data_IF_175667013074
#
_entry.id   IF_175667013074
#
_cell.length_a   1.000
_cell.length_b   1.000
_cell.length_c   1.000
_cell.angle_alpha   90.00
_cell.angle_beta   90.00
_cell.angle_gamma   90.00
#
_symmetry.space_group_name_H-M   'P 1'
#
loop_
_entity.id
_entity.type
_entity.pdbx_description
1 polymer ?
#
# COMPACT_ATOMS: atom_id res chain seq x y z
N UNK A 1 -15.16 14.97 -28.55
CA UNK A 1 -15.78 13.68 -27.53
C UNK A 1 -13.57 14.10 -26.96
N UNK A 2 -13.85 14.84 -26.01
CA UNK A 2 -12.06 14.72 -25.27
C UNK A 2 -12.36 13.52 -24.37
N UNK A 3 -11.11 12.80 -24.62
CA UNK A 3 -11.45 11.71 -23.75
C UNK A 3 -11.16 12.00 -21.96
N UNK A 4 -11.80 11.62 -21.51
CA UNK A 4 -11.64 11.68 -19.79
C UNK A 4 -10.24 11.16 -19.39
N UNK A 5 -9.84 10.16 -20.10
CA UNK A 5 -8.08 9.63 -20.00
C UNK A 5 -7.43 10.28 -19.18
N UNK A 6 -7.05 11.65 -19.81
CA UNK A 6 -6.26 12.77 -19.67
C UNK A 6 -6.21 13.38 -18.20
N UNK A 7 -7.14 13.04 -17.63
CA UNK A 7 -7.18 13.61 -16.30
C UNK A 7 -7.81 12.43 -14.90
N UNK A 8 -7.14 11.04 -15.34
CA UNK A 8 -7.25 9.61 -14.28
C UNK A 8 -6.26 10.52 -13.30
N UNK A 9 -6.21 10.67 -11.82
CA UNK A 9 -5.48 10.82 -10.99
C UNK A 9 -5.22 10.08 -10.89
N UNK A 10 -3.64 9.56 -11.27
CA UNK A 10 -2.43 8.60 -11.43
C UNK A 10 -1.85 8.48 -9.75
N UNK A 11 -2.89 7.89 -8.84
CA UNK A 11 -2.56 7.61 -7.21
C UNK A 11 -1.14 6.81 -7.40
N UNK A 12 -0.36 7.56 -6.75
CA UNK A 12 1.40 6.02 -6.63
C UNK A 12 1.32 5.36 -6.00
N UNK A 13 1.85 4.24 -6.41
CA UNK A 13 1.94 3.18 -5.69
C UNK A 13 3.23 2.53 -5.56
N UNK A 14 3.63 2.54 -4.14
CA UNK A 14 4.78 2.19 -3.90
C UNK A 14 4.49 0.60 -3.00
N UNK A 15 5.77 -0.11 -3.16
CA UNK A 15 6.09 -1.13 -2.79
C UNK A 15 6.32 -1.00 -1.32
N UNK A 16 5.43 -1.66 0.02
CA UNK A 16 6.67 -1.38 1.46
C UNK A 16 7.59 -1.88 1.58
N UNK A 17 8.58 -1.33 2.35
CA UNK A 17 10.11 -2.03 2.63
C UNK A 17 10.10 -2.17 4.29
N UNK A 18 10.44 -3.20 4.87
CA UNK A 18 9.67 -4.87 4.40
C UNK A 18 8.31 -4.95 3.56
N UNK A 19 8.32 -5.51 2.54
CA UNK A 19 6.96 -6.25 2.32
C UNK A 19 6.12 -6.50 2.31
N UNK A 20 5.98 -7.12 3.65
CA UNK A 20 4.89 -7.25 4.70
C UNK A 20 4.49 -6.03 5.41
N UNK A 21 5.04 -5.02 5.33
CA UNK A 21 4.62 -3.76 6.19
C UNK A 21 3.66 -4.48 7.78
N UNK A 22 4.67 -5.32 8.40
CA UNK A 22 4.48 -5.72 9.86
C UNK A 22 5.36 -4.90 11.34
N UNK A 23 6.16 -4.20 10.35
CA UNK A 23 7.28 -2.85 10.75
C UNK A 23 6.74 -1.67 10.28
N UNK A 24 7.56 -0.71 10.92
CA UNK A 24 7.75 0.58 9.83
C UNK A 24 8.21 0.32 9.03
N UNK A 25 7.60 0.93 7.47
CA UNK A 25 8.50 0.60 6.34
C UNK A 25 9.97 1.77 6.16
N UNK A 26 10.37 1.45 5.57
CA UNK A 26 11.95 1.98 5.34
C UNK A 26 11.50 3.33 4.37
N UNK A 27 10.65 3.26 3.27
CA UNK A 27 10.42 4.01 2.37
C UNK A 27 9.35 4.90 2.92
N UNK A 28 9.35 6.14 2.28
CA UNK A 28 8.39 7.45 3.04
C UNK A 28 7.41 6.93 2.01
N UNK A 29 5.93 6.93 2.20
CA UNK A 29 4.81 6.51 1.80
C UNK A 29 3.51 7.39 1.48
N UNK A 30 4.23 9.02 2.13
CA UNK A 30 3.56 10.01 2.47
C UNK A 30 2.51 10.51 1.08
N UNK A 31 1.35 9.98 1.23
CA UNK A 31 -0.26 10.47 0.42
C UNK A 31 -0.10 9.02 -0.87
N UNK A 32 0.90 8.38 -0.68
CA UNK A 32 0.90 6.85 -2.09
C UNK A 32 -0.17 5.94 -1.16
N UNK A 33 -0.59 4.94 -2.02
CA UNK A 33 -1.07 3.75 -1.74
C UNK A 33 -0.13 2.90 -2.02
N UNK A 34 0.02 2.50 -0.66
CA UNK A 34 0.84 0.95 -0.32
C UNK A 34 0.87 -0.07 -0.77
N UNK A 35 1.37 -1.20 -1.70
CA UNK A 35 1.40 -2.28 -1.94
C UNK A 35 2.32 -3.31 -0.83
N UNK A 36 1.53 -4.00 -0.05
CA UNK A 36 1.99 -4.69 0.94
C UNK A 36 1.66 -6.56 0.13
N UNK A 37 2.79 -7.18 0.86
CA UNK A 37 2.19 -8.96 1.06
C UNK A 37 1.83 -8.99 1.94
N UNK A 38 1.12 -10.23 2.20
CA UNK A 38 0.43 -11.14 2.95
C UNK A 38 1.33 -11.66 3.79
N UNK A 39 1.67 -11.40 4.90
CA UNK A 39 2.70 -11.82 5.70
C UNK A 39 2.41 -12.31 6.99
N UNK A 40 3.31 -12.28 8.42
CA UNK A 40 3.31 -12.64 9.27
C UNK A 40 2.27 -11.92 10.64
N UNK A 41 2.05 -10.84 9.81
CA UNK A 41 1.20 -10.29 10.99
C UNK A 41 -0.56 -10.39 10.14
N UNK A 42 -1.46 -9.92 11.31
CA UNK A 42 -2.65 -9.47 10.95
C UNK A 42 -3.09 -8.20 9.78
N UNK A 43 -3.73 -8.43 8.82
CA UNK A 43 -4.28 -6.95 8.01
C UNK A 43 -4.32 -5.57 8.71
N UNK A 44 -4.99 -5.53 9.43
CA UNK A 44 -5.12 -4.59 11.02
C UNK A 44 -3.98 -4.39 11.02
N UNK A 45 -3.05 -4.98 11.80
CA UNK A 45 -1.84 -4.48 12.14
C UNK A 45 -0.84 -3.78 10.96
N UNK A 46 -1.33 -4.22 9.34
CA UNK A 46 -0.33 -3.81 8.10
C UNK A 46 -1.35 -2.69 8.10
N UNK A 47 -2.17 -2.29 8.65
CA UNK A 47 -2.93 -1.20 7.93
C UNK A 47 -2.57 -0.12 8.63
N UNK A 48 -2.63 -0.44 10.16
CA UNK A 48 -1.68 0.28 10.86
C UNK A 48 -0.60 1.12 11.02
N UNK A 49 0.28 0.43 10.70
CA UNK A 49 1.41 0.74 9.96
C UNK A 49 1.78 1.80 9.41
N UNK A 50 0.94 0.74 7.90
CA UNK A 50 0.69 2.13 6.74
C UNK A 50 0.59 3.43 7.11
N UNK A 51 -0.22 3.28 7.50
CA UNK A 51 -1.42 4.71 8.43
C UNK A 51 -0.32 5.76 9.13
N UNK A 52 0.30 4.42 9.58
CA UNK A 52 1.26 5.77 10.97
C UNK A 52 2.81 6.42 9.60
N UNK A 53 3.21 5.47 8.65
CA UNK A 53 3.92 5.82 7.81
C UNK A 53 3.35 6.96 6.59
N UNK A 54 1.95 7.51 6.92
CA UNK A 54 1.54 8.43 6.33
C UNK A 54 1.31 7.78 4.64
N UNK A 55 0.82 6.49 4.75
CA UNK A 55 -0.03 6.05 3.02
C UNK A 55 -1.13 6.93 3.11
N UNK A 56 -2.01 6.73 2.00
CA UNK A 56 -3.50 7.17 1.75
C UNK A 56 -4.57 5.66 1.72
N UNK A 57 -3.61 4.51 1.36
CA UNK A 57 -4.65 3.38 1.27
C UNK A 57 -3.60 2.43 1.41
N UNK A 58 -4.06 1.07 1.64
CA UNK A 58 -3.35 -0.11 1.58
C UNK A 58 -3.98 -1.33 0.60
N UNK A 59 -2.87 -1.86 -0.32
CA UNK A 59 -3.29 -2.95 -1.24
C UNK A 59 -2.72 -4.48 -0.87
N UNK A 60 -3.24 -5.24 -0.24
CA UNK A 60 -2.61 -6.62 0.15
C UNK A 60 -2.53 -7.33 -0.78
N UNK A 61 -1.33 -8.23 -1.25
CA UNK A 61 -1.18 -8.69 -2.14
C UNK A 61 -1.49 -10.42 -1.46
N UNK A 62 -2.32 -10.74 -1.88
CA UNK A 62 -2.51 -12.37 -1.92
C UNK A 62 -2.06 -13.18 -2.33
N UNK A 63 -0.91 -14.12 -1.66
CA UNK A 63 0.04 -14.71 -1.71
C UNK A 63 -0.25 -16.30 -1.76
N UNK A 64 -1.43 -16.85 -0.88
CA UNK A 64 -1.67 -18.32 -0.28
C UNK A 64 -3.07 -18.24 -1.70
N UNK A 65 -3.15 -19.95 -1.94
CA UNK A 65 -3.79 -20.39 -2.26
C UNK A 65 -5.11 -21.12 -0.57
N UNK A 66 -6.19 -20.79 -1.00
CA UNK A 66 -7.14 -21.60 0.07
C UNK A 66 -7.37 -22.82 0.66
#
# INVERSE_FOLDING_TARGET
>A
MESKEKHANHTRLALADPPDCCSKPRNQLTGEVILVHRGNCSFTVKANVAEEAGASAILIINNQTG
#
